data_IF_617156982434
#
_entry.id   IF_617156982434
#
_cell.length_a   1.000
_cell.length_b   1.000
_cell.length_c   1.000
_cell.angle_alpha   90.00
_cell.angle_beta   90.00
_cell.angle_gamma   90.00
#
_symmetry.space_group_name_H-M   'P 1'
#
loop_
_entity.id
_entity.type
_entity.pdbx_description
1 polymer ?
#
# COMPACT_ATOMS: atom_id res chain seq x y z
N UNK A 1 7.06 8.23 17.23
CA UNK A 1 6.38 7.31 16.05
C UNK A 1 6.26 7.64 14.63
N UNK A 2 6.42 6.75 13.78
CA UNK A 2 5.82 7.09 12.19
C UNK A 2 4.77 6.71 11.77
N UNK A 3 4.66 7.05 10.29
CA UNK A 3 3.66 6.61 9.65
C UNK A 3 3.69 6.42 8.12
N UNK A 4 2.84 5.26 7.64
CA UNK A 4 2.79 4.95 6.46
C UNK A 4 1.41 5.35 5.85
N UNK A 5 1.06 6.00 4.52
CA UNK A 5 -0.06 5.99 3.93
C UNK A 5 -0.12 5.34 2.91
N UNK A 6 -0.40 4.12 2.61
CA UNK A 6 -0.72 3.27 1.54
C UNK A 6 -2.39 3.64 0.48
N UNK A 7 -1.98 4.20 -0.59
CA UNK A 7 -3.37 4.38 -1.52
C UNK A 7 -3.26 3.67 -2.47
N UNK A 8 -4.04 3.72 -3.40
CA UNK A 8 -4.90 3.17 -4.42
C UNK A 8 -5.52 4.17 -4.97
N UNK A 9 -5.07 4.84 -6.57
CA UNK A 9 -6.02 5.75 -6.95
C UNK A 9 -7.07 4.92 -7.60
N UNK A 10 -8.40 5.31 -7.61
CA UNK A 10 -9.59 4.75 -8.79
C UNK A 10 -9.04 4.52 -10.07
N UNK A 11 -8.78 3.92 -10.38
CA UNK A 11 -8.95 2.99 -11.55
C UNK A 11 -9.88 2.18 -12.18
N UNK A 12 -9.71 2.47 -13.24
CA UNK A 12 -11.42 1.28 -14.26
C UNK A 12 -10.42 -0.04 -14.48
N UNK A 13 -9.39 -0.36 -14.94
CA UNK A 13 -8.76 -1.56 -14.74
C UNK A 13 -8.78 -2.10 -13.24
N UNK A 14 -9.04 -2.71 -13.57
CA UNK A 14 -8.78 -4.01 -12.06
C UNK A 14 -9.46 -3.57 -10.71
N UNK A 15 -10.65 -2.65 -11.20
CA UNK A 15 -11.54 -1.98 -10.23
C UNK A 15 -12.14 -3.23 -9.15
N UNK A 16 -12.80 -4.38 -9.94
CA UNK A 16 -13.27 -5.54 -8.80
C UNK A 16 -12.26 -6.00 -8.26
N UNK A 17 -10.61 -6.13 -8.57
CA UNK A 17 -9.66 -6.62 -7.36
C UNK A 17 -9.39 -6.04 -6.18
N UNK A 18 -9.19 -6.25 -4.82
CA UNK A 18 -8.49 -6.12 -3.74
C UNK A 18 -7.39 -7.29 -3.38
N UNK A 19 -6.71 -6.86 -2.20
CA UNK A 19 -5.40 -7.88 -1.84
C UNK A 19 -4.79 -6.78 -0.52
N UNK A 20 -4.71 -7.63 0.33
CA UNK A 20 -4.29 -7.09 1.48
C UNK A 20 -2.78 -6.52 1.60
N UNK A 21 -2.35 -5.81 2.39
CA UNK A 21 -1.30 -5.31 2.67
C UNK A 21 -0.64 -5.86 3.56
N UNK A 22 0.64 -6.77 3.39
CA UNK A 22 1.13 -7.53 4.82
C UNK A 22 2.49 -6.98 5.23
N UNK A 23 2.55 -7.12 6.24
CA UNK A 23 4.12 -6.98 6.75
C UNK A 23 4.51 -7.98 7.56
N UNK A 24 5.80 -7.81 8.62
CA UNK A 24 6.93 -9.08 9.66
C UNK A 24 7.08 -10.38 8.92
N UNK A 25 7.73 -11.20 9.37
CA UNK A 25 8.19 -11.66 9.25
C UNK A 25 7.52 -12.80 8.30
N UNK A 26 7.65 -13.24 7.03
CA UNK A 26 7.01 -14.15 6.12
C UNK A 26 5.62 -13.65 6.17
N UNK A 27 5.66 -12.71 6.23
CA UNK A 27 4.24 -11.69 5.28
C UNK A 27 3.53 -12.49 6.11
N UNK A 28 3.31 -12.29 7.51
CA UNK A 28 1.64 -13.01 8.12
C UNK A 28 1.16 -12.04 8.78
N UNK A 29 1.59 -11.00 8.68
CA UNK A 29 0.54 -9.64 9.48
C UNK A 29 -0.17 -9.08 8.41
N UNK A 30 -1.25 -9.10 8.64
CA UNK A 30 -2.44 -7.67 7.68
C UNK A 30 -2.25 -6.79 8.54
N UNK A 31 -1.99 -5.35 7.45
CA UNK A 31 -1.82 -4.17 8.39
C UNK A 31 -3.35 -3.45 7.69
N UNK A 32 -3.89 -3.72 6.35
CA UNK A 32 -4.88 -3.11 5.56
C UNK A 32 -5.60 -3.99 4.32
N UNK A 33 -6.35 -3.44 3.94
CA UNK A 33 -6.83 -4.21 2.43
C UNK A 33 -7.16 -3.03 1.74
N UNK A 34 -6.57 -3.30 0.20
CA UNK A 34 -6.27 -2.48 -0.66
C UNK A 34 -7.47 -2.63 -1.57
N UNK A 35 -8.33 -2.12 -1.74
CA UNK A 35 -9.73 -1.88 -3.08
C UNK A 35 -9.11 -0.92 -3.63
N UNK A 36 -10.29 -0.79 -5.03
CA UNK A 36 -10.32 0.69 -6.00
C UNK A 36 -10.17 1.80 -5.28
N UNK A 37 -9.64 2.78 -5.33
CA UNK A 37 -9.82 4.46 -4.99
C UNK A 37 -10.06 3.89 -3.43
N UNK A 38 -9.21 3.23 -2.54
CA UNK A 38 -9.06 3.64 -1.01
C UNK A 38 -7.88 3.97 -0.37
N UNK A 39 -7.66 4.52 0.78
CA UNK A 39 -6.18 4.63 1.31
C UNK A 39 -6.29 4.10 2.98
N UNK A 40 -5.56 3.89 3.12
CA UNK A 40 -5.19 3.61 4.75
C UNK A 40 -3.90 3.70 5.76
N UNK A 41 -3.86 3.82 7.26
CA UNK A 41 -2.64 3.99 7.38
C UNK A 41 -2.23 3.24 8.20
N UNK A 42 -0.49 2.96 8.10
CA UNK A 42 -0.21 2.14 9.35
C UNK A 42 1.05 2.87 10.35
N UNK A 43 0.86 2.66 11.28
CA UNK A 43 1.87 3.50 12.46
C UNK A 43 2.88 2.38 12.89
N UNK A 44 4.19 2.78 12.63
CA UNK A 44 5.20 2.01 13.30
C UNK A 44 5.98 3.11 14.36
N UNK A 45 7.08 2.44 14.87
CA UNK A 45 8.14 2.79 15.72
C UNK A 45 9.04 2.65 14.03
N UNK A 46 9.93 4.02 14.52
CA UNK A 46 10.77 4.11 13.50
C UNK A 46 12.03 2.80 13.19
N UNK A 47 12.31 2.11 12.07
CA UNK A 47 12.79 1.62 11.60
C UNK A 47 12.56 1.04 9.66
N UNK A 48 13.56 -0.18 9.55
CA UNK A 48 12.99 -0.95 8.41
C UNK A 48 11.60 -1.66 8.95
N UNK A 49 10.55 -1.50 7.20
CA UNK A 49 9.45 -2.21 7.52
C UNK A 49 9.55 -2.84 6.20
N UNK A 50 9.23 -4.27 6.08
CA UNK A 50 9.03 -4.86 4.69
C UNK A 50 6.95 -4.69 4.51
N UNK A 51 6.71 -4.76 3.26
CA UNK A 51 5.29 -4.33 3.01
C UNK A 51 5.04 -5.53 1.27
N UNK A 52 4.21 -6.05 1.46
CA UNK A 52 3.35 -7.10 0.18
C UNK A 52 2.12 -6.64 -0.06
N UNK A 53 1.55 -6.94 -1.18
CA UNK A 53 0.57 -6.70 -1.55
C UNK A 53 0.32 -8.76 -1.77
N UNK A 54 1.07 -9.52 -1.78
CA UNK A 54 1.07 -10.89 -1.95
C UNK A 54 1.51 -11.90 -0.63
N UNK A 55 1.43 -12.90 -0.81
CA UNK A 55 1.64 -13.97 0.06
C UNK A 55 3.32 -14.20 -0.23
N UNK A 56 3.66 -13.98 -1.19
CA UNK A 56 5.35 -13.88 -1.65
C UNK A 56 6.05 -12.72 -1.72
N UNK A 57 6.79 -13.26 -0.68
CA UNK A 57 8.54 -11.81 -0.13
C UNK A 57 9.16 -11.41 -1.40
N UNK A 58 9.38 -11.84 -2.81
CA UNK A 58 9.38 -11.21 -3.69
C UNK A 58 9.11 -9.78 -4.37
N UNK A 59 7.78 -9.80 -4.09
CA UNK A 59 6.99 -8.72 -4.32
C UNK A 59 6.72 -7.33 -3.20
N UNK A 60 7.81 -7.47 -2.62
CA UNK A 60 7.46 -6.97 -1.05
C UNK A 60 9.10 -5.51 -1.38
N UNK A 61 8.15 -4.50 -0.82
CA UNK A 61 9.06 -3.24 -0.75
C UNK A 61 9.60 -3.37 0.46
N UNK A 62 10.69 -2.30 0.79
CA UNK A 62 11.13 -2.19 2.29
C UNK A 62 10.96 -0.63 2.33
N UNK A 63 10.32 -0.56 3.20
CA UNK A 63 9.82 1.19 3.87
C UNK A 63 10.68 1.62 4.96
N UNK A 64 11.27 3.02 5.19
CA UNK A 64 11.68 3.06 6.22
C UNK A 64 10.76 3.52 6.51
N UNK A 65 10.78 3.58 8.15
CA UNK A 65 9.92 4.96 8.73
C UNK A 65 11.08 5.70 9.52
N UNK A 66 10.79 6.81 9.44
CA UNK A 66 11.48 8.04 10.71
C UNK A 66 10.52 8.78 11.83
N UNK A 67 11.16 8.68 13.12
CA UNK A 67 9.87 9.61 14.14
C UNK A 67 9.22 10.68 13.47
N UNK A 68 8.28 10.75 13.24
CA UNK A 68 7.43 11.87 12.94
C UNK A 68 7.21 12.22 11.64
N UNK A 69 7.64 11.66 10.67
CA UNK A 69 7.90 11.55 9.31
C UNK A 69 6.56 10.41 8.79
N UNK A 70 5.86 11.33 7.62
CA UNK A 70 4.88 10.00 6.60
C UNK A 70 5.79 9.60 5.45
N UNK A 71 5.24 8.63 5.00
CA UNK A 71 5.84 8.10 3.99
C UNK A 71 4.60 7.64 3.43
N UNK A 72 4.83 7.60 1.81
CA UNK A 72 3.27 7.44 1.06
C UNK A 72 3.71 5.80 0.03
N UNK A 73 2.96 5.27 0.03
CA UNK A 73 3.44 3.92 -0.76
C UNK A 73 1.54 4.06 -1.96
N UNK A 74 2.27 4.14 -3.21
CA UNK A 74 1.35 3.81 -3.86
C UNK A 74 1.01 2.02 -4.44
N UNK A 75 -0.33 2.19 -4.28
CA UNK A 75 -1.29 0.51 -4.33
C UNK A 75 -1.40 0.90 -6.09
N UNK A 76 -1.35 -0.42 -6.72
CA UNK A 76 -1.65 -1.03 -8.06
C UNK A 76 -1.67 -2.50 -8.32
N UNK A 77 -1.68 -2.79 -9.40
CA UNK A 77 -1.71 -4.04 -10.09
C UNK A 77 -1.28 -4.16 -10.99
N UNK A 78 -0.04 -4.84 -11.00
CA UNK A 78 0.05 -4.92 -12.76
C UNK A 78 -0.83 -5.82 -13.37
N UNK A 79 -0.22 -5.10 -14.65
CA UNK A 79 -1.40 -5.37 -16.09
C UNK A 79 -0.37 -6.33 -16.85
N UNK A 80 -0.42 -7.39 -17.48
CA UNK A 80 0.69 -8.07 -17.55
C UNK A 80 0.20 -9.70 -17.78
N UNK A 81 0.58 -10.39 -18.54
CA UNK A 81 -0.03 -11.87 -18.45
C UNK A 81 -0.03 -12.81 -17.52
N UNK A 82 -0.03 -11.78 -16.36
CA UNK A 82 -0.49 -12.27 -14.76
C UNK A 82 -1.48 -11.00 -14.56
N UNK A 83 -2.47 -11.12 -15.14
CA UNK A 83 -3.61 -10.23 -14.94
C UNK A 83 -3.78 -10.15 -13.19
N UNK A 84 -3.51 -8.74 -12.41
CA UNK A 84 -4.42 -9.09 -11.04
C UNK A 84 -3.13 -9.19 -9.92
N UNK A 85 -1.75 -9.30 -10.43
CA UNK A 85 -1.02 -9.07 -9.37
C UNK A 85 -0.14 -7.80 -8.82
N UNK A 86 -0.68 -8.14 -7.51
CA UNK A 86 -0.50 -6.37 -6.56
C UNK A 86 0.77 -6.24 -7.03
N UNK A 87 1.04 -4.58 -6.99
CA UNK A 87 2.27 -4.42 -6.84
C UNK A 87 2.39 -2.64 -6.47
N UNK A 88 3.36 -2.92 -5.57
CA UNK A 88 4.00 -1.41 -4.22
C UNK A 88 4.88 -0.66 -4.63
N UNK A 89 4.70 0.68 -4.78
CA UNK A 89 5.84 1.14 -5.12
C UNK A 89 5.75 2.37 -4.24
N UNK A 90 7.02 3.25 -3.42
CA UNK A 90 7.41 4.48 -3.08
C UNK A 90 6.46 5.32 -3.77
N UNK A 91 6.18 6.52 -3.28
CA UNK A 91 4.90 7.22 -3.59
C UNK A 91 5.35 8.67 -2.59
N UNK A 92 4.46 9.61 -2.90
CA UNK A 92 4.75 11.09 -2.45
C UNK A 92 3.45 11.59 -2.49
N UNK A 93 3.68 12.67 -0.91
CA UNK A 93 2.29 13.39 -0.55
C UNK A 93 1.08 14.49 -1.77
N UNK A 94 2.32 14.70 -2.79
CA UNK A 94 1.82 14.98 -3.44
C UNK A 94 0.63 14.33 -4.50
N UNK A 95 1.41 13.16 -4.98
CA UNK A 95 0.74 11.93 -5.57
C UNK A 95 -0.62 11.60 -5.17
N UNK A 96 -0.95 11.59 -3.46
CA UNK A 96 -1.47 10.92 -2.47
C UNK A 96 -2.67 11.96 -2.30
N UNK A 97 -2.58 13.16 -2.20
CA UNK A 97 -3.62 14.29 -2.37
C UNK A 97 -3.85 14.12 -3.79
N UNK A 98 -3.44 14.38 -4.76
CA UNK A 98 -3.60 14.64 -5.95
C UNK A 98 -5.29 13.15 -6.37
N UNK A 99 -4.69 11.97 -5.60
CA UNK A 99 -5.93 10.75 -5.90
C UNK A 99 -6.80 11.11 -4.96
N UNK A 100 -6.52 11.74 -3.92
CA UNK A 100 -7.52 11.65 -2.49
C UNK A 100 -9.02 12.37 -2.80
N UNK A 101 -8.85 12.85 -4.04
CA UNK A 101 -10.25 13.71 -4.50
C UNK A 101 -11.51 12.45 -4.87
N UNK A 102 -10.99 11.31 -5.32
CA UNK A 102 -11.68 10.14 -5.76
C UNK A 102 -11.36 9.03 -4.76
N UNK A 103 -10.98 9.33 -3.54
CA UNK A 103 -10.28 7.61 -2.90
C UNK A 103 -11.59 7.67 -1.48
N UNK A 104 -11.81 7.07 -1.08
CA UNK A 104 -12.60 6.83 0.63
C UNK A 104 -11.18 5.99 1.27
N UNK A 105 -11.28 6.54 2.89
CA UNK A 105 -10.56 5.65 3.80
C UNK A 105 -10.74 4.49 3.68
N UNK A 106 -10.40 3.41 3.86
CA UNK A 106 -10.43 2.32 4.12
C UNK A 106 -10.76 1.99 5.72
N UNK A 107 -12.26 0.70 5.66
CA UNK A 107 -12.37 0.23 7.06
C UNK A 107 -11.47 -0.38 7.37
N UNK A 108 -11.07 -0.38 8.80
CA UNK A 108 -10.31 -1.23 9.69
C UNK A 108 -10.84 -2.98 9.55
#
# INVERSE_FOLDING_TARGET
MGQVVFFRPSKFAGAAVGYKIRTGEGLQTIVGNMTNGVYFTFQGAPGSYQFSGATEAKDAITVEIEEGETTFVEGGLAIGIMMGRPDLKPSDKAAFEKALKGMKKAKK
#
